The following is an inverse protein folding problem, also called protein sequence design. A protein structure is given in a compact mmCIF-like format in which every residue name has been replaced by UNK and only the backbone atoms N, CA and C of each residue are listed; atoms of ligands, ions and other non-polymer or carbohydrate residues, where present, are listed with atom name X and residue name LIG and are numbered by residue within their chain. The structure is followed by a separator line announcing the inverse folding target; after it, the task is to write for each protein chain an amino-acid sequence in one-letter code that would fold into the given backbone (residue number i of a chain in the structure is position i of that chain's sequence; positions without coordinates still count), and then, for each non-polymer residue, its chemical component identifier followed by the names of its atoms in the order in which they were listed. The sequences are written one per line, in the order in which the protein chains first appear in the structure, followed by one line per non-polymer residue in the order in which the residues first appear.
data_IF_567770895856
#
_entry.id   IF_567770895856
#
_cell.length_a   1.000
_cell.length_b   1.000
_cell.length_c   1.000
_cell.angle_alpha   90.00
_cell.angle_beta   90.00
_cell.angle_gamma   90.00
#
_symmetry.space_group_name_H-M   'P 1'
#
loop_
_entity.id
_entity.type
_entity.pdbx_description
1 polymer ?
#
# COMPACT_ATOMS: atom_id res chain seq x y z
N UNK A 1 11.52 15.43 5.37
CA UNK A 1 11.18 14.53 5.50
C UNK A 1 10.20 13.83 4.65
N UNK A 2 10.69 12.21 4.30
CA UNK A 2 9.41 12.25 3.20
C UNK A 2 8.17 11.75 4.28
N UNK A 3 7.33 11.87 3.41
CA UNK A 3 5.72 12.20 3.78
C UNK A 3 5.67 10.63 4.05
N UNK A 4 5.16 9.91 5.35
CA UNK A 4 5.05 8.35 5.35
C UNK A 4 3.54 8.25 4.72
N UNK A 5 3.80 6.89 4.22
CA UNK A 5 3.06 5.89 3.33
C UNK A 5 1.89 5.68 4.94
N UNK A 6 0.49 5.93 3.86
CA UNK A 6 -0.61 5.37 4.76
C UNK A 6 -0.91 4.26 4.64
N UNK A 7 -1.15 3.19 5.82
CA UNK A 7 -2.21 2.04 5.94
C UNK A 7 -3.78 2.67 6.47
N UNK A 8 -5.10 2.75 5.54
CA UNK A 8 -6.26 3.05 5.57
C UNK A 8 -7.10 1.86 5.68
N UNK A 9 -7.48 1.52 6.81
CA UNK A 9 -8.60 0.39 7.27
C UNK A 9 -9.35 0.52 8.91
N UNK A 10 -10.28 1.50 8.13
CA UNK A 10 -11.60 1.91 8.76
C UNK A 10 -11.20 1.78 10.51
N UNK A 11 -10.57 2.45 10.78
CA UNK A 11 -10.10 2.57 12.41
C UNK A 11 -8.98 1.36 12.83
N UNK A 12 -8.17 0.72 11.79
CA UNK A 12 -7.07 0.50 12.17
C UNK A 12 -6.27 0.86 10.85
N UNK A 13 -5.97 2.67 10.79
CA UNK A 13 -4.67 2.83 10.36
C UNK A 13 -3.00 2.55 10.82
N UNK A 14 -2.33 2.72 9.67
CA UNK A 14 -1.06 2.54 9.93
C UNK A 14 -0.06 3.37 8.96
N UNK A 15 1.07 3.66 9.99
CA UNK A 15 1.90 4.60 9.19
C UNK A 15 2.81 3.49 8.62
N UNK A 16 3.74 3.82 7.26
CA UNK A 16 4.79 3.03 6.99
C UNK A 16 5.82 4.13 6.70
N UNK A 17 7.02 4.24 7.07
CA UNK A 17 7.88 5.34 6.66
C UNK A 17 8.58 4.63 5.45
N UNK A 18 8.96 3.33 4.95
CA UNK A 18 9.42 2.68 3.78
C UNK A 18 8.19 1.89 3.01
N UNK A 19 8.60 1.43 1.92
CA UNK A 19 8.05 0.43 1.26
C UNK A 19 8.31 -1.04 1.66
N UNK A 20 9.02 -1.31 2.17
CA UNK A 20 9.64 -2.78 2.84
C UNK A 20 9.08 -2.78 4.17
N UNK A 21 8.62 -1.72 4.98
CA UNK A 21 7.77 -1.56 5.86
C UNK A 21 6.08 -2.12 5.40
N UNK A 22 6.06 -1.37 4.63
CA UNK A 22 4.17 -1.49 4.02
C UNK A 22 3.97 -3.04 3.67
N UNK A 23 4.96 -3.67 2.43
CA UNK A 23 4.92 -4.69 2.09
C UNK A 23 4.92 -6.14 3.81
N UNK A 24 5.77 -5.55 4.35
CA UNK A 24 6.18 -6.71 5.36
C UNK A 24 4.14 -6.25 6.22
N UNK A 25 3.85 -4.96 6.89
CA UNK A 25 3.11 -4.82 7.69
C UNK A 25 1.45 -5.43 6.83
N UNK A 26 1.55 -5.04 5.70
CA UNK A 26 0.41 -5.64 4.89
C UNK A 26 0.06 -7.24 4.54
N UNK A 27 1.29 -7.84 4.71
CA UNK A 27 1.16 -9.57 4.15
C UNK A 27 1.34 -9.97 5.77
N UNK A 28 1.78 -9.44 7.39
CA UNK A 28 1.71 -10.13 8.26
C UNK A 28 0.68 -9.13 8.94
N UNK A 29 0.27 -8.35 9.14
CA UNK A 29 -0.99 -7.84 10.03
C UNK A 29 -2.27 -7.58 9.26
N UNK A 30 -2.85 -7.18 7.97
CA UNK A 30 -3.72 -6.85 7.12
C UNK A 30 -4.22 -8.61 6.43
N UNK A 31 -3.66 -9.54 6.64
CA UNK A 31 -4.12 -10.95 6.05
C UNK A 31 -5.57 -11.32 5.60
N UNK A 32 -5.93 -11.36 4.86
CA UNK A 32 -7.60 -11.64 4.64
C UNK A 32 -8.56 -9.76 4.52
N UNK A 33 -7.51 -9.42 4.22
CA UNK A 33 -8.70 -7.64 4.21
C UNK A 33 -8.00 -7.00 3.20
N UNK A 34 -9.03 -5.81 2.95
CA UNK A 34 -9.11 -5.47 2.34
C UNK A 34 -8.75 -3.57 2.46
N UNK A 35 -7.62 -3.41 2.21
CA UNK A 35 -7.16 -1.51 2.79
C UNK A 35 -6.69 -0.99 1.93
N UNK A 36 -6.58 0.66 1.99
CA UNK A 36 -6.31 1.35 0.89
C UNK A 36 -5.12 1.98 1.12
N UNK A 37 -3.57 1.73 0.39
CA UNK A 37 -2.56 2.43 0.81
C UNK A 37 -2.53 3.54 -0.17
N UNK A 38 -2.25 4.48 0.54
CA UNK A 38 -2.24 5.98 0.79
C UNK A 38 -0.80 6.67 0.75
N UNK A 39 -0.53 7.23 -0.31
CA UNK A 39 0.91 7.97 -0.86
C UNK A 39 0.92 9.11 -1.59
N UNK A 40 1.83 10.22 -1.01
CA UNK A 40 2.56 11.16 -2.37
C UNK A 40 3.38 10.94 -3.13
N UNK A 41 3.46 11.39 -4.33
CA UNK A 41 4.24 10.75 -5.37
C UNK A 41 5.11 11.91 -5.38
N UNK A 42 6.32 11.62 -5.00
CA UNK A 42 7.40 12.78 -5.30
C UNK A 42 7.17 13.30 -6.19
N UNK A 43 7.37 12.64 -7.80
CA UNK A 43 7.37 12.88 -8.95
C UNK A 43 6.11 14.37 -9.13
N UNK A 44 4.82 14.21 -8.41
CA UNK A 44 3.68 14.82 -8.73
C UNK A 44 3.29 15.96 -8.09
N UNK A 45 3.94 15.37 -6.79
CA UNK A 45 3.22 16.00 -5.15
C UNK A 45 2.00 15.73 -5.53
N UNK A 46 1.41 14.85 -6.08
CA UNK A 46 0.18 14.23 -5.83
C UNK A 46 -0.21 12.87 -4.81
N UNK A 47 -1.32 13.40 -4.10
CA UNK A 47 -1.89 12.22 -3.02
C UNK A 47 -2.32 11.03 -4.13
N UNK A 48 -1.89 9.72 -3.82
CA UNK A 48 -2.17 8.83 -4.89
C UNK A 48 -2.77 7.54 -3.99
N UNK A 49 -4.00 6.98 -3.67
CA UNK A 49 -4.87 5.48 -3.09
C UNK A 49 -4.86 4.52 -4.25
N UNK A 50 -4.28 3.65 -3.15
CA UNK A 50 -4.37 2.58 -4.41
C UNK A 50 -4.69 1.38 -3.01
N UNK A 51 -5.89 0.64 -3.57
CA UNK A 51 -6.91 -0.61 -3.43
C UNK A 51 -6.17 -1.71 -3.18
N UNK A 52 -6.21 -2.37 -1.71
CA UNK A 52 -5.30 -2.89 -1.99
C UNK A 52 -5.86 -4.71 -1.36
N UNK A 53 -5.64 -5.71 -1.62
CA UNK A 53 -6.35 -7.38 -1.20
C UNK A 53 -5.88 -7.53 -0.91
N UNK A 54 -5.07 -8.56 0.66
CA UNK A 54 -4.28 -9.11 1.08
C UNK A 54 -5.13 -10.66 1.02
N UNK A 55 -4.56 -11.79 0.32
CA UNK A 55 -4.72 -12.56 0.34
C UNK A 55 -4.76 -13.31 1.66
N UNK A 56 -4.63 -14.58 2.21
CA UNK A 56 -4.29 -15.44 3.33
C UNK A 56 -3.10 -16.26 3.25
N UNK A 57 -2.69 -16.16 2.07
CA UNK A 57 -1.16 -16.35 2.09
C UNK A 57 -0.07 -15.39 1.82
N UNK A 58 -0.36 -13.83 1.86
CA UNK A 58 0.35 -13.18 2.10
C UNK A 58 0.41 -12.41 1.02
N UNK A 59 -0.40 -12.89 -0.82
CA UNK A 59 -0.16 -12.36 -1.99
C UNK A 59 -1.05 -10.83 -1.46
N UNK A 60 0.07 -9.38 -2.33
CA UNK A 60 -1.14 -8.45 -2.32
C UNK A 60 -1.35 -8.13 -3.78
N UNK A 61 -2.75 -7.96 -3.37
CA UNK A 61 -3.28 -8.04 -5.13
C UNK A 61 -4.26 -6.54 -4.93
N UNK A 62 -4.64 -5.76 -6.04
CA UNK A 62 -5.11 -4.71 -6.24
C UNK A 62 -7.03 -5.21 -5.92
N UNK A 63 -7.62 -4.31 -5.04
CA UNK A 63 -8.74 -4.50 -5.26
C UNK A 63 -10.04 -4.45 -5.89
N UNK A 64 -9.64 -3.28 -7.22
CA UNK A 64 -10.43 -3.16 -8.10
C UNK A 64 -9.33 -3.55 -9.78
N UNK A 65 -10.66 -3.40 -10.73
CA UNK A 65 -10.15 -4.00 -11.69
C UNK A 65 -9.31 -5.95 -12.20
N UNK A 66 -8.37 -5.92 -12.75
CA UNK A 66 -8.05 -7.40 -12.57
C UNK A 66 -7.63 -8.13 -11.88
N UNK A 67 -7.46 -7.53 -10.53
CA UNK A 67 -7.23 -8.13 -8.99
C UNK A 67 -6.08 -8.55 -9.42
N UNK A 68 -5.24 -8.03 -10.01
CA UNK A 68 -3.45 -8.66 -10.23
C UNK A 68 -2.72 -8.27 -9.27
N UNK A 69 -1.33 -8.26 -9.37
CA UNK A 69 -0.51 -8.43 -8.17
C UNK A 69 -0.60 -6.64 -8.31
N UNK A 70 -0.06 -6.46 -6.82
CA UNK A 70 0.26 -4.72 -6.89
C UNK A 70 1.39 -4.37 -7.30
N UNK A 71 1.93 -3.54 -7.70
CA UNK A 71 2.78 -3.24 -8.92
C UNK A 71 3.71 -2.04 -7.95
N UNK A 72 4.31 -2.77 -6.83
CA UNK A 72 5.56 -1.93 -5.89
C UNK A 72 6.53 -1.56 -6.48
N UNK A 73 6.85 -2.31 -7.71
CA UNK A 73 8.24 -0.83 -8.21
C UNK A 73 7.77 0.45 -8.57
N UNK A 74 6.11 0.81 -9.32
CA UNK A 74 5.11 1.69 -9.73
C UNK A 74 5.67 2.42 -8.42
N UNK A 75 5.47 1.83 -7.22
CA UNK A 75 5.31 2.87 -5.66
C UNK A 75 6.56 3.33 -5.54
N UNK A 76 7.73 2.62 -5.98
CA UNK A 76 9.10 2.66 -5.45
C UNK A 76 9.37 3.82 -5.91
N UNK A 77 8.77 3.80 -7.76
CA UNK A 77 9.23 4.74 -8.61
C UNK A 77 8.82 6.16 -8.22
N UNK A 78 7.72 6.16 -7.65
CA UNK A 78 6.83 7.47 -7.30
C UNK A 78 7.58 7.84 -6.11
N UNK A 79 7.94 7.16 -5.25
CA UNK A 79 8.55 7.19 -4.03
C UNK A 79 10.24 8.09 -3.86
N UNK A 80 10.55 7.60 -5.12
CA UNK A 80 12.01 8.33 -5.38
C UNK A 80 12.17 9.66 -5.60
#
# INVERSE_FOLDING_TARGET
MPEPIQIKNFGNDRFCASLEELKSVLSNEFRDQHVSVIYRSRKTGLLKTVFVSVEQSGVIRESYGQQAEVNFDQISEDLS
#
